data_IF_170444607508
#
_entry.id   IF_170444607508
#
_cell.length_a   1.000
_cell.length_b   1.000
_cell.length_c   1.000
_cell.angle_alpha   90.00
_cell.angle_beta   90.00
_cell.angle_gamma   90.00
#
_symmetry.space_group_name_H-M   'P 1'
#
loop_
_entity.id
_entity.type
_entity.pdbx_description
1 polymer ?
#
# COMPACT_ATOMS: atom_id res chain seq x y z
N UNK A 1 16.05 -38.82 74.18
CA UNK A 1 16.52 -38.63 72.73
C UNK A 1 15.58 -38.41 71.63
N UNK A 2 15.39 -36.87 71.53
CA UNK A 2 13.99 -36.25 70.46
C UNK A 2 14.68 -36.47 69.22
N UNK A 3 14.66 -37.35 68.30
CA UNK A 3 14.58 -37.20 67.15
C UNK A 3 13.64 -36.05 66.11
N UNK A 4 14.00 -34.65 65.95
CA UNK A 4 13.31 -33.83 65.12
C UNK A 4 13.50 -33.97 63.60
N UNK A 5 12.41 -34.61 63.17
CA UNK A 5 12.23 -34.39 61.38
C UNK A 5 12.12 -33.02 61.19
N UNK A 6 13.22 -32.51 60.23
CA UNK A 6 12.36 -31.65 59.66
C UNK A 6 12.35 -31.64 58.39
N UNK A 7 11.20 -31.33 57.94
CA UNK A 7 10.10 -31.97 56.57
C UNK A 7 10.82 -30.53 55.53
N UNK A 8 11.16 -30.83 54.78
CA UNK A 8 11.81 -30.06 53.58
C UNK A 8 10.45 -29.65 53.22
N UNK A 9 9.58 -28.91 52.83
CA UNK A 9 8.76 -28.66 51.73
C UNK A 9 9.30 -28.49 50.58
N UNK A 10 9.72 -28.93 49.84
CA UNK A 10 10.09 -28.85 48.32
C UNK A 10 8.92 -27.92 47.37
N UNK A 11 8.94 -26.36 47.79
CA UNK A 11 7.63 -25.98 46.42
C UNK A 11 8.62 -26.06 45.63
N UNK A 12 8.04 -26.40 44.51
CA UNK A 12 7.94 -25.98 43.13
C UNK A 12 7.69 -24.73 42.58
N UNK A 13 8.12 -24.09 42.32
CA UNK A 13 7.91 -22.96 41.59
C UNK A 13 7.32 -23.35 39.83
N UNK A 14 6.50 -23.45 39.77
CA UNK A 14 5.84 -23.76 38.15
C UNK A 14 5.60 -23.05 37.59
N UNK A 15 6.73 -22.19 36.92
CA UNK A 15 7.13 -20.59 36.25
C UNK A 15 6.60 -21.38 34.54
N UNK A 16 5.14 -20.88 35.05
CA UNK A 16 4.36 -20.88 33.67
C UNK A 16 4.76 -19.76 32.77
N UNK A 17 5.91 -19.88 32.11
CA UNK A 17 6.08 -19.18 31.19
C UNK A 17 5.03 -19.25 29.98
N UNK A 18 4.39 -18.42 29.85
CA UNK A 18 3.10 -17.94 28.99
C UNK A 18 4.34 -18.18 27.39
N UNK A 19 4.51 -19.29 26.66
CA UNK A 19 4.92 -18.87 25.32
C UNK A 19 3.81 -18.07 24.54
N UNK A 20 3.64 -17.18 24.28
CA UNK A 20 3.48 -16.15 22.89
C UNK A 20 3.94 -17.08 22.12
N UNK A 21 3.28 -18.23 21.55
CA UNK A 21 3.37 -18.93 20.54
C UNK A 21 2.94 -17.09 19.30
N UNK A 22 3.75 -17.01 19.20
CA UNK A 22 3.85 -16.44 17.61
C UNK A 22 2.65 -16.84 16.75
N UNK A 23 1.76 -16.90 16.48
CA UNK A 23 0.80 -17.38 15.14
C UNK A 23 0.72 -16.84 13.96
N UNK A 24 1.99 -16.74 13.71
CA UNK A 24 2.18 -15.95 12.05
C UNK A 24 2.14 -17.23 11.35
N UNK A 25 0.85 -17.51 10.77
CA UNK A 25 0.57 -18.06 9.58
C UNK A 25 1.78 -17.97 8.71
N UNK A 26 2.61 -18.96 8.34
CA UNK A 26 3.49 -19.05 7.57
C UNK A 26 2.80 -18.96 6.53
N UNK A 27 2.17 -17.92 5.93
CA UNK A 27 2.04 -17.22 4.49
C UNK A 27 3.38 -17.82 3.36
N UNK A 28 3.19 -18.37 2.26
CA UNK A 28 4.15 -18.67 1.65
C UNK A 28 4.35 -17.08 0.88
N UNK A 29 5.91 -17.23 0.76
CA UNK A 29 6.47 -16.79 -0.03
C UNK A 29 6.30 -17.15 -1.52
N UNK A 30 6.23 -15.85 -2.34
CA UNK A 30 6.20 -15.86 -3.72
C UNK A 30 7.32 -14.82 -4.31
N UNK A 31 8.18 -15.37 -5.42
CA UNK A 31 9.18 -14.17 -5.73
C UNK A 31 8.58 -13.18 -6.70
N UNK A 32 9.16 -11.82 -6.35
CA UNK A 32 8.40 -10.81 -6.95
C UNK A 32 8.34 -10.86 -7.99
N UNK A 33 9.70 -11.12 -8.77
CA UNK A 33 9.10 -11.97 -10.54
C UNK A 33 8.09 -12.61 -11.16
N UNK A 34 7.88 -13.49 -10.33
CA UNK A 34 6.88 -14.57 -10.61
C UNK A 34 5.20 -13.46 -10.38
N UNK A 35 5.06 -12.52 -10.11
CA UNK A 35 4.23 -11.96 -9.80
C UNK A 35 3.77 -10.93 -10.98
N UNK A 36 2.33 -10.86 -11.40
CA UNK A 36 2.48 -10.04 -12.42
C UNK A 36 1.82 -8.57 -11.76
N UNK A 37 1.52 -8.85 -10.36
CA UNK A 37 1.35 -6.98 -9.71
C UNK A 37 2.09 -6.02 -9.99
N UNK A 38 1.41 -4.40 -10.36
CA UNK A 38 2.11 -3.50 -10.78
C UNK A 38 1.66 -2.66 -9.60
N UNK A 39 2.93 -1.88 -8.82
CA UNK A 39 2.64 -0.60 -7.62
C UNK A 39 3.02 0.20 -8.47
N UNK A 40 2.21 1.64 -7.96
CA UNK A 40 2.35 2.86 -8.17
C UNK A 40 3.01 3.66 -6.87
N UNK A 41 3.91 4.65 -7.15
CA UNK A 41 4.40 5.23 -5.73
C UNK A 41 3.87 6.67 -6.95
N UNK A 42 3.53 7.18 -6.29
CA UNK A 42 3.39 8.95 -7.00
C UNK A 42 3.16 9.87 -5.93
N UNK A 43 4.44 10.74 -5.97
CA UNK A 43 4.56 12.27 -4.90
C UNK A 43 4.23 13.15 -5.91
N UNK A 44 3.53 13.39 -4.65
CA UNK A 44 2.23 14.66 -4.48
C UNK A 44 2.66 16.06 -3.75
N UNK A 45 2.56 17.21 -4.59
CA UNK A 45 2.56 18.56 -3.78
C UNK A 45 1.18 19.31 -3.51
N UNK A 46 1.04 19.15 -2.15
CA UNK A 46 -0.43 20.06 -2.21
C UNK A 46 -0.63 21.33 -2.10
N UNK A 47 -1.73 21.71 -3.00
CA UNK A 47 -1.58 23.36 -3.66
C UNK A 47 -2.63 23.77 -2.45
N UNK A 48 -1.41 24.76 -2.53
CA UNK A 48 -2.08 25.56 -0.99
C UNK A 48 -3.77 26.59 -1.57
N UNK A 49 -3.32 26.98 -2.87
CA UNK A 49 -4.71 27.26 -3.14
C UNK A 49 -6.08 26.44 -3.38
N UNK A 50 -6.18 25.52 -3.18
CA UNK A 50 -7.00 24.61 -3.37
C UNK A 50 -8.12 25.23 -2.11
N UNK A 51 -10.04 25.19 -2.33
CA UNK A 51 -10.48 25.58 -1.21
C UNK A 51 -11.26 24.53 -0.99
N UNK A 52 -10.88 22.98 -2.01
CA UNK A 52 -11.40 21.59 -0.85
C UNK A 52 -10.62 21.35 0.03
N UNK A 53 -11.78 20.10 0.62
CA UNK A 53 -10.88 19.83 2.06
C UNK A 53 -10.41 18.62 1.17
N UNK A 54 -8.94 18.72 1.85
CA UNK A 54 -8.02 17.15 1.12
C UNK A 54 -8.50 16.06 2.27
N UNK A 55 -8.92 15.86 3.14
CA UNK A 55 -8.95 14.81 4.00
C UNK A 55 -10.81 14.17 3.32
N UNK A 56 -11.55 15.35 2.93
CA UNK A 56 -12.52 15.23 2.23
C UNK A 56 -12.82 13.59 1.06
N UNK A 57 -12.27 15.02 0.48
CA UNK A 57 -11.62 14.48 -1.33
C UNK A 57 -11.08 12.98 -0.78
N UNK A 58 -10.04 13.14 -0.05
CA UNK A 58 -9.03 11.19 -0.15
C UNK A 58 -9.88 10.73 0.36
N UNK A 59 -10.74 10.88 1.63
CA UNK A 59 -11.77 9.48 1.97
C UNK A 59 -12.76 9.48 0.92
N UNK A 60 -13.50 10.72 -0.17
CA UNK A 60 -14.40 10.35 -1.24
C UNK A 60 -13.80 9.52 -1.97
N UNK A 61 -12.52 9.32 -2.94
CA UNK A 61 -12.18 9.06 -3.80
C UNK A 61 -11.13 7.75 -3.09
N UNK A 62 -11.04 7.44 -1.78
CA UNK A 62 -10.37 6.36 -1.26
C UNK A 62 -12.23 4.92 -1.75
N UNK A 63 -12.97 5.53 -1.12
CA UNK A 63 -14.32 4.73 -0.91
C UNK A 63 -14.71 4.08 -2.32
N UNK A 64 -14.15 5.12 -2.87
CA UNK A 64 -15.19 4.96 -4.82
C UNK A 64 -14.28 3.81 -5.24
N UNK A 65 -13.05 4.18 -4.86
CA UNK A 65 -11.90 3.07 -5.43
C UNK A 65 -12.02 1.66 -4.68
N UNK A 66 -12.37 1.31 -3.66
CA UNK A 66 -12.30 0.58 -2.79
C UNK A 66 -13.89 -0.40 -3.19
N UNK A 67 -15.33 0.47 -3.52
CA UNK A 67 -16.44 -0.60 -3.95
C UNK A 67 -16.09 -0.92 -5.44
N UNK A 68 -15.55 0.13 -5.95
CA UNK A 68 -15.83 0.18 -7.77
C UNK A 68 -14.81 -0.90 -8.19
N UNK A 69 -13.71 -1.21 -7.72
CA UNK A 69 -12.52 -1.52 -8.38
C UNK A 69 -11.46 -2.78 -7.61
N UNK A 70 -11.70 -3.61 -8.07
CA UNK A 70 -11.60 -5.04 -7.19
C UNK A 70 -10.42 -5.60 -7.48
N UNK A 71 -9.83 -5.06 -8.47
CA UNK A 71 -8.91 -5.38 -9.34
C UNK A 71 -7.40 -4.45 -8.92
N UNK A 72 -8.05 -3.26 -8.10
CA UNK A 72 -7.02 -2.35 -6.87
C UNK A 72 -6.99 -3.26 -5.75
N UNK A 73 -5.08 -3.38 -5.10
CA UNK A 73 -5.38 -3.96 -4.01
C UNK A 73 -4.59 -3.67 -2.73
N UNK A 74 -4.57 -2.15 -3.52
CA UNK A 74 -3.79 -1.71 -2.41
C UNK A 74 -3.72 0.26 -2.68
N UNK A 75 -4.58 1.25 -1.99
CA UNK A 75 -4.79 2.06 -1.96
C UNK A 75 -4.45 3.48 -0.76
N UNK A 76 -3.11 4.13 -0.60
CA UNK A 76 -3.35 4.49 0.56
C UNK A 76 -2.58 5.70 -0.07
N UNK A 77 -3.15 7.17 0.91
CA UNK A 77 -2.45 8.24 0.51
C UNK A 77 -1.86 8.60 2.01
N UNK A 78 -0.40 9.16 1.88
CA UNK A 78 0.31 9.16 3.09
C UNK A 78 0.74 10.87 3.35
N UNK A 79 0.65 11.79 4.12
CA UNK A 79 0.96 13.37 4.24
C UNK A 79 1.98 13.13 4.88
N UNK A 80 3.07 13.72 5.20
CA UNK A 80 4.14 14.33 5.31
C UNK A 80 3.64 15.41 7.10
N UNK A 81 4.58 15.46 7.74
CA UNK A 81 4.25 16.07 8.99
C UNK A 81 3.92 17.52 8.93
N UNK A 82 4.39 18.26 7.83
CA UNK A 82 4.29 19.59 7.45
C UNK A 82 3.30 20.03 6.09
N UNK A 83 2.25 18.87 5.93
CA UNK A 83 0.87 18.55 5.16
C UNK A 83 1.17 19.64 3.94
N UNK A 84 2.39 19.35 3.33
CA UNK A 84 3.10 20.30 2.20
C UNK A 84 2.87 18.97 0.97
N UNK A 85 3.52 17.68 1.28
CA UNK A 85 3.48 16.61 0.30
C UNK A 85 2.78 15.35 0.96
N UNK A 86 2.45 14.27 -0.51
CA UNK A 86 1.55 13.32 -0.13
C UNK A 86 2.65 12.26 -0.94
N UNK A 87 2.33 10.70 -1.32
CA UNK A 87 2.65 10.09 -1.00
C UNK A 87 1.00 8.95 -1.20
N UNK A 88 0.95 8.63 -2.90
CA UNK A 88 0.07 7.98 -2.94
C UNK A 88 0.77 6.69 -3.51
N UNK A 89 -0.08 5.47 -2.98
CA UNK A 89 0.77 4.62 -3.13
C UNK A 89 -0.42 3.55 -3.63
N UNK A 90 -0.47 2.75 -4.44
CA UNK A 90 -1.48 1.74 -5.23
C UNK A 90 -1.00 0.48 -5.59
N UNK A 91 -1.57 -0.82 -5.63
CA UNK A 91 -1.74 -1.80 -6.10
C UNK A 91 -2.66 -2.46 -6.68
N UNK A 92 -2.31 -3.12 -8.04
CA UNK A 92 -3.07 -3.29 -8.85
C UNK A 92 -2.73 -5.45 -9.52
N UNK A 93 -3.55 -6.35 -9.32
CA UNK A 93 -3.56 -7.07 -9.89
C UNK A 93 -2.78 -7.34 -10.86
N UNK A 94 -2.33 -6.59 -11.85
CA UNK A 94 -1.87 -6.51 -13.34
C UNK A 94 -1.84 -5.19 -14.17
N UNK A 95 -1.37 -4.96 -15.29
CA UNK A 95 -1.41 -3.84 -15.72
C UNK A 95 -2.69 -3.80 -16.43
N UNK A 96 -3.48 -4.89 -16.52
CA UNK A 96 -5.12 -4.55 -17.36
C UNK A 96 -5.52 -3.71 -16.28
N UNK A 97 -5.75 -4.31 -14.85
CA UNK A 97 -6.47 -3.71 -13.79
C UNK A 97 -5.78 -1.86 -13.23
N UNK A 98 -4.74 -2.05 -13.48
CA UNK A 98 -3.59 -0.37 -13.87
C UNK A 98 -4.45 0.13 -15.15
N UNK A 99 -4.51 0.12 -16.24
CA UNK A 99 -5.25 0.44 -17.58
C UNK A 99 -6.62 1.14 -16.68
N UNK A 100 -7.62 0.04 -16.02
CA UNK A 100 -9.02 -0.28 -15.92
C UNK A 100 -9.08 1.36 -14.59
N UNK A 101 -8.15 1.20 -13.66
CA UNK A 101 -7.61 2.56 -12.88
C UNK A 101 -7.91 3.56 -13.80
N UNK A 102 -6.63 3.49 -14.67
CA UNK A 102 -6.77 5.23 -15.02
C UNK A 102 -7.88 5.30 -16.18
N UNK A 103 -8.24 5.06 -16.77
CA UNK A 103 -9.55 5.07 -17.71
C UNK A 103 -10.24 5.73 -16.42
N UNK A 104 -11.08 4.62 -15.47
CA UNK A 104 -12.01 5.23 -14.71
C UNK A 104 -11.37 7.00 -13.85
N UNK A 105 -10.32 6.99 -13.66
CA UNK A 105 -9.71 8.21 -13.17
C UNK A 105 -9.91 9.14 -14.58
N UNK A 106 -9.38 8.82 -15.28
CA UNK A 106 -9.26 10.27 -16.33
C UNK A 106 -10.45 10.73 -16.62
N UNK A 107 -11.55 9.45 -17.07
CA UNK A 107 -13.08 9.77 -17.43
C UNK A 107 -14.10 9.95 -16.30
N UNK A 108 -13.14 10.09 -14.94
CA UNK A 108 -14.33 10.21 -14.01
C UNK A 108 -14.37 11.71 -12.96
N UNK A 109 -15.03 12.24 -11.97
CA UNK A 109 -15.46 12.69 -11.64
C UNK A 109 -14.32 13.82 -10.44
N UNK A 110 -13.70 12.63 -10.19
CA UNK A 110 -12.20 12.87 -9.56
C UNK A 110 -11.15 14.08 -9.92
N UNK A 111 -10.79 13.48 -11.41
CA UNK A 111 -9.57 13.61 -11.89
C UNK A 111 -9.59 15.20 -11.86
N UNK A 112 -10.19 16.32 -12.04
CA UNK A 112 -10.17 17.63 -12.34
C UNK A 112 -9.82 18.07 -10.33
N UNK A 113 -10.87 17.70 -9.63
CA UNK A 113 -10.37 18.08 -8.44
C UNK A 113 -9.15 17.15 -7.69
N UNK A 114 -8.36 16.33 -8.32
CA UNK A 114 -7.31 15.68 -7.82
C UNK A 114 -6.47 17.20 -8.27
N UNK A 115 -6.22 17.42 -9.45
CA UNK A 115 -5.15 18.13 -9.92
C UNK A 115 -5.58 19.87 -9.24
N UNK A 116 -6.30 19.84 -9.00
CA UNK A 116 -6.72 21.17 -8.38
C UNK A 116 -6.21 21.05 -6.80
N UNK A 117 -6.23 20.00 -6.12
CA UNK A 117 -5.89 19.63 -4.84
C UNK A 117 -4.01 19.75 -4.88
N UNK A 118 -3.79 19.05 -5.75
CA UNK A 118 -2.29 18.19 -6.07
C UNK A 118 -1.32 18.63 -7.39
N UNK A 119 -0.34 18.78 -7.36
CA UNK A 119 0.41 18.97 -8.34
C UNK A 119 1.45 17.45 -8.85
N UNK A 120 1.36 16.79 -9.28
CA UNK A 120 2.34 15.81 -9.61
C UNK A 120 3.38 15.95 -9.82
N UNK A 121 4.87 15.72 -9.02
CA UNK A 121 5.97 16.08 -8.69
C UNK A 121 6.51 14.45 -9.40
N UNK A 122 6.53 13.46 -9.03
CA UNK A 122 7.11 11.96 -9.31
C UNK A 122 6.30 11.02 -9.35
N UNK A 123 6.60 9.97 -10.52
CA UNK A 123 5.78 8.50 -10.92
C UNK A 123 6.25 7.75 -11.10
N UNK A 124 6.40 6.86 -10.20
CA UNK A 124 7.27 5.38 -10.55
C UNK A 124 6.40 3.70 -10.43
N UNK A 125 6.32 3.46 -11.62
CA UNK A 125 5.63 1.75 -11.54
C UNK A 125 6.53 0.85 -11.38
N UNK A 126 6.35 0.47 -10.41
CA UNK A 126 7.08 -1.05 -9.64
C UNK A 126 6.77 -2.30 -10.31
N UNK A 127 7.24 -3.00 -11.16
CA UNK A 127 6.43 -4.72 -11.61
C UNK A 127 6.75 -4.85 -12.99
N UNK A 128 5.83 -5.72 -13.56
CA UNK A 128 5.99 -6.23 -14.84
C UNK A 128 5.46 -5.29 -15.94
N UNK A 129 5.20 -3.87 -16.09
CA UNK A 129 4.49 -3.10 -16.58
C UNK A 129 4.71 -3.45 -18.38
N UNK A 130 3.48 -4.23 -18.67
CA UNK A 130 3.24 -4.54 -19.85
C UNK A 130 3.32 -3.10 -21.29
N UNK A 131 3.79 -3.62 -22.40
CA UNK A 131 3.72 -1.84 -23.39
C UNK A 131 1.98 -1.46 -23.65
N UNK A 132 1.16 -2.13 -23.44
CA UNK A 132 0.06 -1.71 -23.46
C UNK A 132 -0.13 -0.31 -22.49
N UNK A 133 -0.01 -0.89 -21.61
CA UNK A 133 0.16 -0.17 -20.19
C UNK A 133 0.87 1.10 -20.61
N UNK A 134 2.13 0.98 -20.98
CA UNK A 134 3.16 2.29 -21.26
C UNK A 134 2.79 3.00 -22.24
N UNK A 135 1.98 2.32 -23.17
CA UNK A 135 1.26 3.11 -23.77
C UNK A 135 0.70 4.02 -23.92
N UNK A 136 -0.74 3.38 -23.22
CA UNK A 136 -1.67 3.97 -22.39
C UNK A 136 -1.56 5.22 -21.53
N UNK A 137 -0.46 5.10 -20.56
CA UNK A 137 -0.12 6.42 -19.74
C UNK A 137 0.38 7.51 -20.51
N UNK A 138 1.52 6.69 -21.88
CA UNK A 138 1.79 7.97 -22.42
C UNK A 138 1.35 8.47 -23.43
N UNK A 139 0.26 7.94 -23.77
CA UNK A 139 -0.99 8.60 -25.05
C UNK A 139 -1.83 9.91 -23.96
N UNK A 140 -1.83 9.45 -23.01
CA UNK A 140 -2.43 10.28 -21.75
C UNK A 140 -1.69 11.39 -20.88
N UNK A 141 -0.35 10.84 -21.36
CA UNK A 141 0.47 12.86 -21.01
C UNK A 141 1.23 12.10 -19.90
N UNK A 142 1.29 11.08 -19.00
CA UNK A 142 1.97 11.02 -18.11
C UNK A 142 3.38 10.68 -18.48
N UNK A 143 3.95 10.86 -17.53
CA UNK A 143 5.11 10.27 -17.79
C UNK A 143 6.00 10.20 -16.45
N UNK A 144 6.69 8.76 -16.85
CA UNK A 144 6.88 7.38 -15.14
C UNK A 144 7.44 6.85 -15.65
N UNK A 145 8.54 6.80 -14.57
CA UNK A 145 9.54 6.13 -14.54
C UNK A 145 9.18 4.34 -13.88
N UNK A 146 9.65 3.90 -14.85
CA UNK A 146 9.48 2.36 -15.20
C UNK A 146 10.09 1.29 -14.31
N UNK A 147 10.12 0.78 -13.24
CA UNK A 147 11.14 -0.41 -13.25
C UNK A 147 10.78 -1.54 -12.52
N UNK A 148 11.58 -2.65 -13.22
CA UNK A 148 11.49 -3.87 -13.15
C UNK A 148 11.99 -4.22 -11.54
N UNK A 149 11.39 -5.86 -11.26
CA UNK A 149 11.74 -6.23 -10.23
C UNK A 149 12.81 -6.79 -10.26
N UNK A 150 14.27 -6.23 -9.59
CA UNK A 150 15.35 -7.26 -9.35
C UNK A 150 15.84 -8.10 -8.99
N UNK A 151 15.04 -8.11 -7.58
CA UNK A 151 14.18 -9.56 -6.69
C UNK A 151 13.72 -8.58 -6.03
N UNK A 152 13.39 -9.86 -4.72
CA UNK A 152 12.21 -9.72 -3.63
C UNK A 152 11.34 -10.40 -3.38
N UNK A 153 10.36 -10.15 -2.52
CA UNK A 153 9.07 -11.76 -2.68
C UNK A 153 8.20 -11.08 -2.02
N UNK A 154 6.85 -11.43 -1.89
CA UNK A 154 5.45 -11.28 -1.09
C UNK A 154 5.14 -11.95 -0.46
N UNK A 155 4.15 -11.96 0.51
CA UNK A 155 3.54 -12.77 1.07
C UNK A 155 1.94 -12.86 0.84
#
# INVERSE_FOLDING_TARGET
MRHIFILITLILFSSCTKQVEDNYQQMSAKMNSESDEISFIIDLKVNSNSSEDLNEFVNEITENVMKKESFCLEYGYYISEDGTSVTLYEKYVNSEGAIKHGQNFINGSFFDRFFNLFTLENFVVTGPATDEFKKFTSDNGFIIDYRESLNGFIR
#
